data_IF_892413900142
#
_entry.id   IF_892413900142
#
_cell.length_a   1.000
_cell.length_b   1.000
_cell.length_c   1.000
_cell.angle_alpha   90.00
_cell.angle_beta   90.00
_cell.angle_gamma   90.00
#
_symmetry.space_group_name_H-M   'P 1'
#
loop_
_entity.id
_entity.type
_entity.pdbx_description
1 polymer ?
#
# COMPACT_ATOMS: atom_id res chain seq x y z
N UNK A 1 1.76 9.18 -0.95
CA UNK A 1 2.12 7.78 -0.23
C UNK A 1 3.29 7.35 -1.46
N UNK A 2 2.61 7.39 -3.03
CA UNK A 2 3.28 7.42 -4.08
C UNK A 2 4.97 7.63 -4.10
N UNK A 3 5.06 9.03 -3.87
CA UNK A 3 6.20 9.69 -4.00
C UNK A 3 7.27 9.15 -3.04
N UNK A 4 6.69 9.07 -1.56
CA UNK A 4 7.67 8.81 -0.37
C UNK A 4 8.42 7.23 -0.77
N UNK A 5 7.35 6.07 -1.41
CA UNK A 5 7.81 4.92 -1.62
C UNK A 5 8.56 5.01 -2.70
N UNK A 6 8.52 5.31 -3.88
CA UNK A 6 9.19 5.84 -4.92
C UNK A 6 10.45 6.22 -4.43
N UNK A 7 10.94 7.38 -3.66
CA UNK A 7 12.05 8.31 -3.26
C UNK A 7 12.38 6.84 -2.62
N UNK A 8 12.23 6.14 -1.52
CA UNK A 8 12.81 5.34 -0.59
C UNK A 8 13.17 4.23 -1.37
N UNK A 9 12.51 3.66 -2.36
CA UNK A 9 13.01 2.46 -3.22
C UNK A 9 14.37 3.10 -4.01
N UNK A 10 14.39 4.20 -4.55
CA UNK A 10 15.27 5.01 -5.39
C UNK A 10 16.63 4.85 -4.10
N UNK A 11 16.39 5.21 -2.94
CA UNK A 11 17.57 5.58 -2.06
C UNK A 11 17.80 4.55 -1.48
N UNK A 12 17.69 3.52 -1.62
CA UNK A 12 18.19 2.16 -1.92
C UNK A 12 19.44 1.83 -2.43
N UNK A 13 19.48 2.30 -3.26
CA UNK A 13 20.59 2.08 -4.59
C UNK A 13 20.54 2.27 -6.21
N UNK A 14 20.77 2.58 -7.07
CA UNK A 14 20.87 3.46 -7.98
C UNK A 14 20.28 2.48 -9.10
N UNK A 15 20.47 1.01 -8.83
CA UNK A 15 19.81 -0.09 -9.52
C UNK A 15 18.41 -0.16 -9.36
N UNK A 16 17.98 0.52 -8.24
CA UNK A 16 16.51 0.68 -8.05
C UNK A 16 15.87 1.47 -8.64
N UNK A 17 16.51 2.35 -9.57
CA UNK A 17 15.81 3.82 -9.98
C UNK A 17 15.00 2.73 -10.86
N UNK A 18 14.87 2.57 -12.41
CA UNK A 18 14.33 1.96 -12.97
C UNK A 18 13.41 1.35 -12.65
N UNK A 19 13.26 0.07 -11.81
CA UNK A 19 12.19 -0.62 -11.22
C UNK A 19 11.29 0.35 -10.25
N UNK A 20 12.08 1.34 -9.52
CA UNK A 20 10.57 1.63 -9.02
C UNK A 20 9.88 2.77 -9.51
N UNK A 21 10.16 3.45 -10.86
CA UNK A 21 9.19 4.21 -11.64
C UNK A 21 8.78 3.06 -12.99
N UNK A 22 8.86 1.69 -12.55
CA UNK A 22 8.14 0.89 -13.42
C UNK A 22 7.19 0.56 -12.63
N UNK A 23 7.00 0.79 -11.32
CA UNK A 23 6.43 0.51 -10.00
C UNK A 23 5.06 1.42 -9.89
N UNK A 24 5.73 2.63 -10.72
CA UNK A 24 4.81 3.96 -10.98
C UNK A 24 3.53 3.52 -11.86
N UNK A 25 3.82 2.84 -12.81
CA UNK A 25 3.10 2.60 -14.26
C UNK A 25 2.50 1.67 -14.00
N UNK A 26 2.92 0.47 -13.45
CA UNK A 26 2.36 -0.64 -12.55
C UNK A 26 0.99 0.16 -11.72
N UNK A 27 0.98 1.17 -10.70
CA UNK A 27 0.27 1.45 -10.16
C UNK A 27 -0.85 2.60 -10.44
N UNK A 28 -0.58 3.24 -11.47
CA UNK A 28 -1.69 3.45 -12.62
C UNK A 28 -2.38 2.23 -13.09
N UNK A 29 -1.93 1.08 -13.71
CA UNK A 29 -2.70 -0.02 -14.12
C UNK A 29 -4.01 -0.22 -12.79
N UNK A 30 -3.23 -0.83 -11.88
CA UNK A 30 -3.84 -1.12 -10.66
C UNK A 30 -4.92 -0.37 -10.22
N UNK A 31 -4.76 1.06 -10.51
CA UNK A 31 -5.26 2.53 -9.91
C UNK A 31 -6.65 1.82 -10.98
N UNK A 32 -6.72 2.28 -12.26
CA UNK A 32 -7.79 2.33 -12.98
C UNK A 32 -8.83 0.92 -12.91
N UNK A 33 -8.23 -0.31 -12.75
CA UNK A 33 -8.75 -1.55 -12.26
C UNK A 33 -9.42 -1.21 -10.95
N UNK A 34 -8.61 -0.91 -10.32
CA UNK A 34 -9.58 -0.66 -8.61
C UNK A 34 -10.72 0.55 -8.78
N UNK A 35 -10.70 1.42 -9.46
CA UNK A 35 -11.80 2.89 -9.46
C UNK A 35 -12.40 2.13 -10.52
N UNK A 36 -12.53 1.08 -11.44
CA UNK A 36 -13.44 0.59 -12.42
C UNK A 36 -14.55 -0.30 -11.34
N UNK A 37 -13.54 -1.27 -10.17
CA UNK A 37 -14.55 -1.88 -9.72
C UNK A 37 -15.37 -1.21 -8.54
N UNK A 38 -14.75 0.15 -7.86
CA UNK A 38 -15.26 0.61 -7.12
C UNK A 38 -16.39 1.50 -7.54
N UNK A 39 -16.17 1.99 -8.66
CA UNK A 39 -17.46 2.20 -9.51
C UNK A 39 -18.35 1.69 -9.83
N UNK A 40 -18.37 0.47 -9.77
CA UNK A 40 -19.33 -0.44 -9.87
C UNK A 40 -20.20 -0.71 -8.86
N UNK A 41 -19.44 -0.68 -7.43
CA UNK A 41 -20.24 -0.45 -6.32
C UNK A 41 -20.98 0.67 -6.02
N UNK A 42 -20.42 1.59 -6.28
CA UNK A 42 -20.97 3.25 -6.04
C UNK A 42 -21.97 3.36 -6.19
N UNK A 43 -22.08 2.88 -8.09
CA UNK A 43 -23.02 3.20 -8.97
C UNK A 43 -24.30 2.59 -8.12
N UNK A 44 -24.11 1.33 -7.44
CA UNK A 44 -25.07 0.44 -7.00
C UNK A 44 -26.04 1.07 -5.88
N UNK A 45 -25.05 1.68 -4.79
CA UNK A 45 -25.33 2.30 -3.64
C UNK A 45 -25.95 3.09 -3.51
N UNK A 46 -25.59 3.91 -4.22
CA UNK A 46 -25.68 5.75 -4.69
C UNK A 46 -27.22 5.66 -5.65
N UNK A 47 -27.05 4.18 -5.82
CA UNK A 47 -28.80 4.27 -7.10
C UNK A 47 -28.51 5.11 -7.88
N UNK A 48 -27.73 5.28 -8.98
CA UNK A 48 -26.96 6.09 -10.03
C UNK A 48 -27.86 5.63 -11.07
N UNK A 49 -28.77 6.98 -11.63
CA UNK A 49 -29.34 6.51 -13.00
C UNK A 49 -28.86 7.83 -13.99
N UNK A 50 -28.47 7.14 -15.10
CA UNK A 50 -27.98 8.34 -15.88
C UNK A 50 -29.23 9.41 -16.65
N UNK A 51 -30.25 8.67 -16.59
CA UNK A 51 -31.24 9.51 -17.08
C UNK A 51 -31.88 10.63 -16.64
N UNK A 52 -32.14 10.18 -15.16
CA UNK A 52 -32.10 11.17 -13.75
C UNK A 52 -31.47 12.07 -13.24
N UNK A 53 -29.86 11.49 -13.19
CA UNK A 53 -28.71 12.13 -12.73
C UNK A 53 -27.89 12.98 -13.90
N UNK A 54 -29.12 13.12 -15.28
CA UNK A 54 -28.39 14.39 -15.77
C UNK A 54 -28.45 15.95 -15.20
N UNK A 55 -27.58 16.55 -15.44
CA UNK A 55 -27.69 17.87 -14.48
C UNK A 55 -28.20 18.98 -15.35
N UNK A 56 -30.28 18.76 -14.99
CA UNK A 56 -31.02 19.19 -15.54
C UNK A 56 -30.22 20.99 -14.86
N UNK A 57 -30.06 22.20 -15.84
CA UNK A 57 -29.49 22.97 -14.93
C UNK A 57 -29.94 23.93 -14.16
N UNK A 58 -30.59 23.42 -13.15
CA UNK A 58 -31.18 24.25 -11.45
C UNK A 58 -30.48 23.31 -10.49
N UNK A 59 -29.11 24.00 -9.92
CA UNK A 59 -28.97 23.54 -8.55
C UNK A 59 -29.64 23.65 -7.90
N UNK A 60 -30.67 23.40 -7.38
CA UNK A 60 -31.35 23.74 -6.15
C UNK A 60 -30.45 23.50 -4.98
N UNK A 61 -30.51 24.39 -4.38
CA UNK A 61 -29.76 24.72 -2.94
C UNK A 61 -29.26 23.47 -1.99
N UNK A 62 -28.16 22.91 -2.32
CA UNK A 62 -27.25 22.28 -1.60
C UNK A 62 -26.52 22.66 -0.94
N UNK A 63 -26.10 22.99 0.03
CA UNK A 63 -25.23 23.45 1.15
C UNK A 63 -23.07 22.93 1.11
N UNK A 64 -23.60 22.75 -0.55
CA UNK A 64 -21.92 22.19 -0.74
C UNK A 64 -21.39 22.92 -1.59
N UNK A 65 -21.35 24.58 -1.59
CA UNK A 65 -20.73 25.58 -1.91
C UNK A 65 -19.19 25.10 -1.46
N UNK A 66 -18.03 25.00 -1.95
CA UNK A 66 -16.80 25.21 -1.78
C UNK A 66 -16.65 26.29 -0.45
N UNK A 67 -16.61 26.41 0.81
CA UNK A 67 -16.26 27.18 1.82
C UNK A 67 -14.95 28.08 1.45
N UNK A 68 -15.56 29.05 1.24
CA UNK A 68 -14.43 30.38 0.89
C UNK A 68 -13.69 30.34 2.42
N UNK A 69 -12.54 29.66 2.43
CA UNK A 69 -11.73 30.18 4.11
C UNK A 69 -11.70 31.50 4.02
N UNK A 70 -11.47 32.73 4.94
CA UNK A 70 -12.15 33.38 5.42
C UNK A 70 -10.28 34.22 5.76
N UNK A 71 -9.79 35.67 5.18
CA UNK A 71 -8.83 36.45 5.00
C UNK A 71 -7.99 35.86 3.61
N UNK A 72 -7.01 36.64 3.28
CA UNK A 72 -6.00 37.03 2.34
C UNK A 72 -5.24 35.37 1.95
N UNK A 73 -5.07 35.76 0.76
CA UNK A 73 -4.32 34.51 0.04
C UNK A 73 -3.06 33.48 1.10
N UNK A 74 -2.48 35.03 1.76
CA UNK A 74 -1.21 34.12 2.24
C UNK A 74 -2.06 33.43 3.56
N UNK A 75 -2.90 34.01 4.41
CA UNK A 75 -3.99 33.70 5.45
C UNK A 75 -4.67 32.01 5.25
N UNK A 76 -5.11 32.00 3.82
CA UNK A 76 -5.63 30.88 3.33
C UNK A 76 -4.80 30.01 3.09
N UNK A 77 -3.31 30.60 2.52
CA UNK A 77 -2.20 29.15 2.72
C UNK A 77 -1.83 28.89 3.79
N UNK A 78 -1.73 29.61 4.81
CA UNK A 78 -1.21 29.04 6.08
C UNK A 78 -2.19 27.85 6.63
N UNK A 79 -3.67 28.90 6.61
CA UNK A 79 -4.78 28.19 7.22
C UNK A 79 -4.34 26.34 6.59
N UNK A 80 -4.43 25.99 5.21
CA UNK A 80 -4.61 25.19 4.71
C UNK A 80 -3.47 24.09 4.93
N UNK A 81 -2.02 24.72 5.10
CA UNK A 81 -1.09 24.22 5.59
C UNK A 81 -1.20 23.26 7.12
N UNK A 82 -1.88 24.34 8.13
CA UNK A 82 -1.15 23.74 9.66
C UNK A 82 -2.59 23.27 9.59
N UNK A 83 -3.82 22.90 9.27
CA UNK A 83 -5.39 22.39 9.37
C UNK A 83 -4.90 21.24 8.67
N UNK A 84 -4.25 20.96 7.80
CA UNK A 84 -3.62 19.44 6.85
C UNK A 84 -2.52 19.10 7.80
N UNK A 85 -1.47 19.63 8.72
CA UNK A 85 -0.72 19.27 9.35
C UNK A 85 -1.59 18.62 10.15
N UNK A 86 -2.52 19.14 11.45
CA UNK A 86 -3.13 18.79 12.65
C UNK A 86 -4.06 17.53 12.19
N UNK A 87 -4.77 17.69 11.29
CA UNK A 87 -5.82 16.43 11.06
C UNK A 87 -4.82 15.20 10.32
N UNK A 88 -3.35 15.57 9.93
CA UNK A 88 -2.25 14.50 9.78
C UNK A 88 -1.98 14.05 10.36
N UNK A 89 -1.67 14.70 12.03
CA UNK A 89 -1.35 14.32 13.14
C UNK A 89 -2.48 13.19 14.18
N UNK A 90 -3.58 14.13 13.65
CA UNK A 90 -4.90 12.98 14.17
C UNK A 90 -5.00 11.74 13.50
N UNK A 91 -4.75 12.21 12.35
CA UNK A 91 -5.27 10.12 11.71
C UNK A 91 -3.70 9.67 11.97
N UNK A 92 -2.37 10.05 11.80
CA UNK A 92 -1.10 9.02 12.25
C UNK A 92 -1.82 8.96 13.48
N UNK A 93 -2.44 9.56 15.13
CA UNK A 93 -2.36 9.11 15.63
C UNK A 93 -3.23 7.65 16.09
N UNK A 94 -4.25 8.01 15.23
CA UNK A 94 -5.49 6.86 15.26
C UNK A 94 -4.72 5.74 14.62
N UNK A 95 -3.67 5.90 13.67
CA UNK A 95 -3.28 4.35 12.53
C UNK A 95 -2.33 3.87 13.70
N UNK A 96 -1.54 4.59 14.19
CA UNK A 96 -0.14 3.64 14.77
C UNK A 96 -0.27 2.51 15.82
N UNK A 97 -1.35 2.06 16.53
CA UNK A 97 -1.98 1.16 16.99
C UNK A 97 -1.93 -0.14 16.32
N UNK A 98 -2.12 -0.18 15.25
CA UNK A 98 -2.95 -0.82 13.89
C UNK A 98 -1.87 -1.49 13.36
N UNK A 99 -0.63 -0.11 13.05
CA UNK A 99 0.46 -0.17 12.38
C UNK A 99 1.56 -1.23 13.40
N UNK A 100 1.35 -0.67 14.64
CA UNK A 100 2.06 -1.33 15.55
C UNK A 100 2.11 -3.08 15.76
N UNK A 101 0.79 -3.32 15.81
CA UNK A 101 0.54 -5.06 15.81
C UNK A 101 0.47 -5.79 15.02
N UNK A 102 0.43 -5.06 13.49
CA UNK A 102 0.45 -6.11 11.98
C UNK A 102 1.63 -6.25 12.07
N UNK A 103 2.63 -4.97 11.99
CA UNK A 103 3.95 -4.94 11.69
C UNK A 103 5.10 -5.95 12.52
N UNK A 104 4.54 -6.14 14.27
CA UNK A 104 5.39 -6.85 14.89
C UNK A 104 4.87 -8.40 14.35
N UNK A 105 3.60 -8.69 14.52
CA UNK A 105 3.28 -9.54 13.76
C UNK A 105 3.95 -10.76 12.72
N UNK A 106 3.93 -9.20 11.42
CA UNK A 106 4.55 -9.70 10.88
C UNK A 106 5.85 -9.75 10.25
N UNK A 107 6.65 -9.56 11.14
CA UNK A 107 7.94 -9.33 11.22
C UNK A 107 8.67 -10.99 11.96
N UNK A 108 7.60 -11.04 12.79
CA UNK A 108 7.77 -12.21 13.71
C UNK A 108 7.63 -14.10 12.51
N UNK A 109 6.52 -13.46 11.93
CA UNK A 109 6.44 -14.46 11.02
C UNK A 109 6.88 -14.60 9.83
N UNK A 110 7.98 -13.75 9.25
CA UNK A 110 9.09 -13.49 8.25
C UNK A 110 10.02 -14.28 8.48
N UNK A 111 10.88 -13.70 9.79
CA UNK A 111 12.45 -14.10 9.95
C UNK A 111 12.12 -15.68 10.76
N UNK A 112 13.31 -15.77 10.63
CA UNK A 112 13.57 -16.93 11.85
C UNK A 112 14.51 -16.92 13.08
N UNK A 113 14.83 -18.05 14.14
CA UNK A 113 15.73 -17.71 14.35
C UNK A 113 17.30 -17.40 14.18
N UNK A 114 17.92 -16.61 14.93
CA UNK A 114 19.34 -16.18 14.56
C UNK A 114 19.84 -17.52 14.91
N UNK A 115 21.36 -17.33 14.01
CA UNK A 115 22.04 -18.77 14.43
C UNK A 115 23.03 -18.09 15.18
N UNK A 116 23.53 -18.85 16.33
CA UNK A 116 24.54 -18.38 17.18
C UNK A 116 26.25 -18.95 16.90
N UNK A 117 26.71 -17.69 16.52
CA UNK A 117 28.38 -17.58 15.79
C UNK A 117 29.06 -18.49 16.29
N UNK A 118 29.32 -18.84 17.90
CA UNK A 118 29.92 -19.80 18.38
C UNK A 118 29.85 -21.53 18.22
N UNK A 119 28.24 -21.68 18.21
CA UNK A 119 27.74 -22.97 18.51
C UNK A 119 27.05 -24.07 16.87
N UNK A 120 26.54 -22.61 16.11
CA UNK A 120 26.02 -23.03 14.96
C UNK A 120 24.29 -23.33 14.87
N UNK A 121 24.29 -23.41 16.25
CA UNK A 121 22.81 -23.71 16.26
C UNK A 121 21.44 -22.24 16.23
N UNK A 122 20.55 -22.66 15.73
CA UNK A 122 19.40 -21.99 15.82
C UNK A 122 18.78 -21.62 17.50
N UNK A 123 18.92 -20.42 17.68
CA UNK A 123 19.07 -19.31 19.11
C UNK A 123 17.79 -18.53 18.64
N UNK A 124 16.76 -19.01 19.70
CA UNK A 124 15.89 -17.33 19.32
C UNK A 124 16.33 -16.83 21.07
N UNK A 125 16.48 -15.13 20.23
CA UNK A 125 16.85 -14.38 21.44
C UNK A 125 15.85 -13.55 21.93
N UNK A 126 14.60 -13.27 21.27
CA UNK A 126 13.79 -11.93 21.06
C UNK A 126 14.18 -11.07 20.12
N UNK A 127 15.79 -11.09 19.60
CA UNK A 127 16.03 -9.89 18.52
C UNK A 127 15.42 -9.36 17.87
N UNK A 128 15.65 -8.01 17.43
CA UNK A 128 14.74 -7.38 15.94
C UNK A 128 15.06 -7.92 14.74
N UNK A 129 13.99 -8.77 13.95
CA UNK A 129 14.16 -9.67 12.62
C UNK A 129 14.66 -11.17 13.01
N UNK A 130 13.85 -11.70 14.47
CA UNK A 130 13.81 -12.93 14.77
C UNK A 130 12.84 -12.98 14.49
N UNK A 131 12.10 -14.75 13.99
CA UNK A 131 10.99 -15.52 14.31
C UNK A 131 10.56 -16.60 13.41
N UNK A 132 9.75 -17.09 13.23
CA UNK A 132 9.18 -18.53 13.28
C UNK A 132 8.80 -18.89 11.53
N UNK A 133 9.42 -18.12 10.73
CA UNK A 133 9.32 -18.12 9.35
C UNK A 133 8.40 -18.62 8.53
N UNK A 134 7.14 -18.33 9.20
CA UNK A 134 5.70 -19.40 8.71
C UNK A 134 5.26 -18.32 7.49
N UNK A 135 5.54 -16.90 7.38
CA UNK A 135 5.10 -16.56 5.96
C UNK A 135 5.98 -17.49 4.82
N UNK A 136 7.36 -17.37 4.97
CA UNK A 136 8.32 -18.45 3.80
C UNK A 136 7.94 -19.32 3.66
N UNK A 137 7.19 -20.22 4.83
CA UNK A 137 7.01 -21.79 4.21
C UNK A 137 5.57 -21.40 3.60
N UNK A 138 4.75 -20.31 3.71
CA UNK A 138 3.33 -20.28 2.87
C UNK A 138 3.67 -19.75 1.72
N UNK A 139 4.59 -19.21 1.24
CA UNK A 139 5.35 -18.52 -0.12
C UNK A 139 5.76 -19.20 -0.71
N UNK A 140 6.56 -20.46 -0.45
CA UNK A 140 7.24 -22.06 -0.87
C UNK A 140 5.94 -22.58 -1.33
N UNK A 141 4.68 -23.07 -0.79
CA UNK A 141 3.78 -23.35 -1.34
C UNK A 141 3.02 -22.50 -2.44
N UNK A 142 2.95 -21.37 -2.13
CA UNK A 142 2.31 -20.01 -3.25
C UNK A 142 3.32 -19.62 -4.19
N UNK A 143 4.04 -20.74 -4.45
CA UNK A 143 5.78 -19.91 -5.55
C UNK A 143 4.95 -20.20 -6.63
N UNK A 144 3.96 -21.44 -7.07
CA UNK A 144 3.84 -21.65 -8.24
C UNK A 144 2.57 -20.42 -8.96
N UNK A 145 2.13 -19.53 -8.22
CA UNK A 145 1.24 -18.59 -8.26
C UNK A 145 2.10 -17.30 -8.41
N UNK A 146 3.06 -17.28 -7.65
CA UNK A 146 3.74 -15.54 -6.85
C UNK A 146 5.06 -15.71 -7.84
N UNK A 147 5.65 -16.51 -8.04
CA UNK A 147 7.09 -17.07 -9.30
C UNK A 147 6.15 -15.95 -10.63
N UNK A 148 5.42 -16.90 -11.52
CA UNK A 148 4.70 -16.24 -12.73
C UNK A 148 4.26 -15.12 -12.74
N UNK A 149 3.61 -14.74 -11.65
CA UNK A 149 2.21 -13.84 -11.59
C UNK A 149 3.35 -12.24 -11.11
N UNK A 150 4.26 -12.62 -9.97
CA UNK A 150 5.38 -11.68 -9.62
C UNK A 150 6.76 -11.41 -10.06
N UNK A 151 7.15 -12.63 -10.24
CA UNK A 151 8.78 -12.74 -10.57
C UNK A 151 9.65 -13.18 -8.82
N UNK A 152 8.66 -13.02 -7.81
CA UNK A 152 9.41 -13.82 -6.40
C UNK A 152 10.24 -14.71 -7.01
N UNK A 153 11.75 -14.54 -6.70
CA UNK A 153 12.60 -15.84 -6.32
C UNK A 153 12.78 -16.33 -5.39
N UNK A 154 12.31 -15.73 -4.11
CA UNK A 154 13.14 -15.53 -2.40
C UNK A 154 11.11 -15.89 -2.28
N UNK A 155 11.00 -16.74 -1.13
CA UNK A 155 9.56 -16.99 -0.32
C UNK A 155 9.47 -15.69 0.57
N UNK A 156 10.66 -15.22 0.86
CA UNK A 156 10.67 -14.20 2.07
C UNK A 156 10.20 -13.11 1.36
N UNK A 157 9.86 -12.85 0.21
CA UNK A 157 9.35 -11.37 -0.84
C UNK A 157 7.92 -11.16 -0.33
N UNK A 158 7.18 -12.53 0.10
CA UNK A 158 5.83 -12.60 0.41
C UNK A 158 5.76 -11.62 1.36
N UNK A 159 6.64 -11.52 2.27
CA UNK A 159 6.24 -10.92 3.53
C UNK A 159 5.79 -9.47 3.37
N UNK A 160 6.75 -8.55 2.47
CA UNK A 160 6.36 -6.96 1.85
C UNK A 160 4.82 -6.56 1.48
N UNK A 161 4.34 -7.68 0.58
CA UNK A 161 2.78 -7.33 0.21
C UNK A 161 2.01 -7.50 1.66
N UNK A 162 1.71 -8.58 1.99
CA UNK A 162 1.37 -8.99 3.43
C UNK A 162 1.51 -7.61 4.09
N UNK A 163 2.47 -7.16 5.01
CA UNK A 163 2.82 -6.18 5.50
C UNK A 163 2.08 -4.88 4.88
N UNK A 164 2.16 -4.68 3.57
CA UNK A 164 1.51 -4.02 2.76
C UNK A 164 0.26 -3.37 3.28
N UNK A 165 -0.49 -4.76 2.95
CA UNK A 165 -2.23 -4.64 3.63
C UNK A 165 -2.00 -3.98 4.87
N UNK A 166 -1.45 -4.03 5.65
CA UNK A 166 -1.20 -3.29 7.45
C UNK A 166 -0.92 -1.84 6.95
N UNK A 167 0.07 -1.99 6.69
CA UNK A 167 0.82 -0.17 6.12
C UNK A 167 2.38 -0.78 5.26
N UNK A 168 2.11 -0.06 4.75
CA UNK A 168 3.34 0.23 3.43
C UNK A 168 4.39 0.85 4.26
N UNK A 169 4.14 1.84 4.72
CA UNK A 169 5.23 2.73 5.54
C UNK A 169 6.68 1.85 6.61
N UNK A 170 5.91 0.50 7.23
CA UNK A 170 6.24 -0.67 7.77
C UNK A 170 7.00 -1.90 6.57
N UNK A 171 6.05 -2.08 6.13
CA UNK A 171 6.87 -3.28 4.61
C UNK A 171 7.95 -2.10 4.44
N UNK A 172 8.00 -1.30 3.70
CA UNK A 172 9.52 -0.56 3.63
C UNK A 172 10.77 -1.02 4.52
N UNK A 173 10.39 -0.77 5.91
CA UNK A 173 11.78 -1.60 6.57
C UNK A 173 11.84 -2.68 6.94
N UNK A 174 11.38 -4.00 5.96
CA UNK A 174 11.83 -4.40 5.40
C UNK A 174 12.94 -4.71 4.46
N UNK A 175 12.84 -4.02 3.54
CA UNK A 175 13.38 -3.79 2.08
C UNK A 175 14.85 -3.77 2.44
N UNK A 176 15.26 -2.50 3.23
CA UNK A 176 16.86 -3.17 3.19
C UNK A 176 17.48 -4.05 3.49
N UNK A 177 16.70 -4.99 4.59
CA UNK A 177 17.11 -6.31 4.87
C UNK A 177 17.23 -7.46 3.85
N UNK A 178 16.02 -7.39 3.39
CA UNK A 178 15.83 -8.20 1.69
C UNK A 178 16.65 -7.86 0.75
N UNK A 179 17.43 -6.81 0.81
CA UNK A 179 18.55 -6.04 -0.09
C UNK A 179 19.54 -7.04 0.19
N UNK A 180 20.22 -6.52 1.73
CA UNK A 180 21.57 -7.31 1.85
C UNK A 180 21.58 -8.74 2.17
N UNK A 181 19.95 -9.68 2.85
CA UNK A 181 20.16 -11.11 2.80
C UNK A 181 20.18 -11.91 1.12
N UNK A 182 20.20 -11.00 -0.08
CA UNK A 182 20.10 -11.23 -1.45
C UNK A 182 18.58 -11.96 -1.60
N UNK A 183 17.10 -11.50 -0.58
CA UNK A 183 16.13 -12.23 -0.67
C UNK A 183 15.31 -11.30 -1.88
N UNK A 184 15.67 -10.26 -2.37
CA UNK A 184 14.74 -9.57 -3.33
C UNK A 184 15.66 -9.07 -4.53
N UNK A 185 15.31 -8.98 -5.60
CA UNK A 185 16.01 -8.48 -6.87
C UNK A 185 15.09 -6.92 -6.88
N UNK A 186 15.78 -6.51 -8.32
CA UNK A 186 15.42 -5.23 -9.04
C UNK A 186 13.60 -5.28 -9.79
N UNK A 187 13.28 -6.79 -9.90
CA UNK A 187 12.43 -7.05 -10.51
C UNK A 187 11.04 -7.04 -9.25
N UNK A 188 11.53 -7.36 -7.80
CA UNK A 188 10.66 -7.39 -6.88
C UNK A 188 10.61 -5.67 -5.81
N UNK A 189 11.36 -4.81 -6.13
CA UNK A 189 11.18 -3.78 -6.21
C UNK A 189 9.88 -2.86 -6.75
N UNK A 190 10.03 -3.35 -8.04
CA UNK A 190 9.20 -2.67 -9.46
C UNK A 190 7.66 -2.90 -8.74
N UNK A 191 7.49 -4.35 -8.68
CA UNK A 191 6.20 -5.29 -7.92
C UNK A 191 5.93 -4.39 -6.75
N UNK A 192 6.64 -4.42 -5.64
CA UNK A 192 6.79 -3.90 -4.21
C UNK A 192 6.21 -2.73 -4.29
N UNK A 193 6.89 -1.57 -5.16
CA UNK A 193 6.43 -0.34 -5.48
C UNK A 193 5.05 -0.19 -5.99
N UNK A 194 4.83 -1.18 -6.69
CA UNK A 194 3.64 -0.91 -7.31
C UNK A 194 2.44 -1.85 -5.97
N UNK A 195 2.40 -2.56 -5.69
CA UNK A 195 1.70 -2.90 -4.77
C UNK A 195 1.09 -2.38 -3.39
N UNK A 196 2.65 -1.29 -3.33
CA UNK A 196 2.59 -0.41 -1.77
C UNK A 196 1.85 0.85 -2.41
N UNK A 197 2.17 1.14 -3.22
CA UNK A 197 1.00 2.40 -3.74
C UNK A 197 -0.14 1.88 -3.59
N UNK A 198 -0.68 0.88 -4.22
CA UNK A 198 -1.75 0.69 -4.50
C UNK A 198 -2.43 0.43 -3.15
N UNK A 199 -1.90 -0.27 -2.30
CA UNK A 199 -2.19 -0.15 -0.38
C UNK A 199 -1.95 -0.07 0.39
N UNK A 200 -1.38 1.20 0.29
CA UNK A 200 -1.09 2.32 1.07
C UNK A 200 -2.27 2.95 2.04
N UNK A 201 -2.02 2.80 3.30
CA UNK A 201 -3.12 2.68 4.24
C UNK A 201 -4.38 1.86 4.27
N UNK A 202 -3.91 0.64 3.48
CA UNK A 202 -5.41 -0.37 2.93
C UNK A 202 -6.09 -0.73 4.30
N UNK A 203 -6.16 -1.16 5.06
CA UNK A 203 -7.06 -1.06 6.23
C UNK A 203 -7.70 -0.07 7.59
N UNK A 204 -6.39 1.13 7.27
CA UNK A 204 -7.03 1.93 8.51
C UNK A 204 -7.58 3.07 7.97
N UNK A 205 -6.85 3.64 7.01
CA UNK A 205 -7.05 5.09 6.21
C UNK A 205 -8.56 4.69 4.64
N UNK A 206 -8.41 3.56 4.59
CA UNK A 206 -10.44 3.24 3.87
C UNK A 206 -11.31 3.36 4.86
N UNK A 207 -11.21 2.63 5.91
CA UNK A 207 -12.59 2.95 7.01
C UNK A 207 -12.41 4.33 7.38
N UNK A 208 -11.14 4.73 8.32
CA UNK A 208 -11.43 6.02 8.45
C UNK A 208 -11.80 7.31 7.52
N UNK A 209 -11.31 7.52 6.23
CA UNK A 209 -11.72 7.72 4.76
C UNK A 209 -13.22 7.45 4.32
N UNK A 210 -14.11 6.52 4.72
CA UNK A 210 -15.11 6.10 4.85
C UNK A 210 -16.36 6.57 5.68
N UNK A 211 -15.53 6.42 6.78
CA UNK A 211 -16.29 7.26 8.07
C UNK A 211 -16.71 8.93 7.77
N UNK A 212 -15.28 9.70 7.12
CA UNK A 212 -15.66 10.95 7.14
C UNK A 212 -16.45 11.12 5.88
N UNK A 213 -16.81 10.26 4.20
CA UNK A 213 -17.76 10.46 3.67
C UNK A 213 -19.29 9.61 4.11
N UNK A 214 -19.63 9.79 4.93
CA UNK A 214 -20.58 9.15 5.71
C UNK A 214 -20.93 7.72 4.82
N UNK A 215 -20.28 6.67 4.61
CA UNK A 215 -20.58 5.71 3.48
C UNK A 215 -19.63 4.56 4.34
N UNK A 216 -19.51 4.18 5.23
CA UNK A 216 -18.90 3.24 6.30
C UNK A 216 -19.46 1.84 5.09
N UNK A 217 -20.82 2.02 5.28
CA UNK A 217 -20.75 0.36 4.24
C UNK A 217 -20.19 0.22 2.99
N UNK A 218 -19.15 1.14 2.60
CA UNK A 218 -18.62 0.71 1.08
C UNK A 218 -17.27 0.45 1.66
N UNK A 219 -16.84 0.62 2.98
CA UNK A 219 -15.25 0.36 3.22
C UNK A 219 -15.11 -1.19 2.73
N UNK A 220 -15.76 -2.22 3.58
CA UNK A 220 -14.91 -3.31 2.69
C UNK A 220 -14.95 -3.78 1.16
N UNK A 221 -15.95 -2.46 0.46
CA UNK A 221 -16.00 -2.66 -0.99
C UNK A 221 -14.86 -2.41 -1.07
N UNK A 222 -13.86 -0.91 -0.78
CA UNK A 222 -13.09 -0.38 -1.33
C UNK A 222 -11.64 -0.83 -1.02
N UNK A 223 -11.85 -1.85 0.49
CA UNK A 223 -10.53 -2.92 0.64
C UNK A 223 -10.67 -3.65 -0.65
N UNK A 224 -11.91 -4.54 -0.91
CA UNK A 224 -11.67 -5.19 -1.90
C UNK A 224 -11.28 -4.92 -3.37
N UNK A 225 -11.80 -3.92 -3.82
CA UNK A 225 -11.01 -3.23 -5.01
C UNK A 225 -9.93 -2.80 -5.17
N UNK A 226 -9.07 -2.63 -3.86
CA UNK A 226 -7.86 -2.25 -3.94
C UNK A 226 -6.99 -3.65 -3.83
N UNK A 227 -7.35 -4.69 -2.90
CA UNK A 227 -6.74 -5.95 -3.30
C UNK A 227 -6.33 -6.09 -4.22
N UNK A 228 -7.61 -6.41 -5.55
CA UNK A 228 -7.34 -6.36 -6.52
C UNK A 228 -6.90 -5.57 -7.24
N UNK A 229 -6.73 -4.31 -7.13
CA UNK A 229 -6.07 -3.43 -8.02
C UNK A 229 -4.83 -3.37 -7.73
N UNK A 230 -4.57 -3.95 -6.07
CA UNK A 230 -2.51 -3.58 -6.25
C UNK A 230 -2.02 -5.34 -6.62
N UNK A 231 -2.87 -6.27 -6.49
CA UNK A 231 -2.37 -7.41 -7.24
C UNK A 231 -2.49 -7.48 -8.39
N UNK A 232 -3.35 -6.87 -9.81
CA UNK A 232 -3.33 -6.24 -11.05
C UNK A 232 -2.15 -5.64 -11.15
N UNK A 233 -1.47 -4.10 -10.23
CA UNK A 233 -0.47 -3.44 -10.53
C UNK A 233 0.88 -4.27 -9.87
N UNK A 234 0.84 -4.88 -8.88
CA UNK A 234 2.03 -6.12 -8.82
C UNK A 234 1.97 -6.80 -10.21
N UNK A 235 1.41 -7.77 -10.87
CA UNK A 235 1.59 -8.16 -11.43
C UNK A 235 2.32 -7.78 -13.39
N UNK A 236 1.29 -6.23 -13.36
CA UNK A 236 1.90 -5.42 -13.91
C UNK A 236 2.99 -5.00 -14.38
N UNK A 237 3.39 -4.64 -13.09
CA UNK A 237 5.01 -4.23 -13.20
C UNK A 237 5.81 -5.13 -13.24
N UNK A 238 5.57 -6.15 -12.94
CA UNK A 238 6.43 -7.39 -12.76
C UNK A 238 6.81 -7.89 -14.68
N UNK A 239 5.17 -7.73 -15.47
CA UNK A 239 5.42 -8.04 -17.02
C UNK A 239 5.87 -6.72 -17.05
N UNK A 240 6.19 -5.73 -16.78
CA UNK A 240 6.71 -4.20 -17.80
C UNK A 240 7.83 -4.34 -17.41
N UNK A 241 8.51 -4.65 -16.44
CA UNK A 241 10.19 -5.04 -15.92
C UNK A 241 10.49 -6.02 -16.88
N UNK A 242 9.78 -7.46 -17.08
CA UNK A 242 10.61 -8.40 -17.58
C UNK A 242 10.47 -7.86 -19.11
N UNK A 243 9.50 -6.83 -19.86
CA UNK A 243 9.64 -6.38 -21.11
C UNK A 243 11.06 -5.59 -21.30
N UNK A 244 11.21 -4.82 -20.26
CA UNK A 244 12.43 -3.29 -20.79
C UNK A 244 13.33 -3.58 -20.15
N UNK A 245 13.54 -4.34 -18.88
CA UNK A 245 14.55 -4.35 -17.78
C UNK A 245 15.20 -5.70 -18.07
#
# INVERSE_FOLDING_TARGET
MGLILTTFMISQGTEYVLPALIGNLGAIIGSVISVRIMLTFTKKFYKYNPEEDKATGTLEKKDEFREIREGNVFQRALDAILEGGKMGVDMGMAIIPGVLVVCTLVMLLTFGPSTDPVTGQEVYTGAAYEGIKLLPVIGDKLGFILEPLFGFTSPEAIAFPITSLGAVGAAMSLVPEFIKSGAITPNDIAVFTAMGMCWSGYLSTHIGMMDALNARQLAGKAILSHTIGGLCAGAAAHFIFTLVG
#
